data_IF_602739374928
#
_entry.id   IF_602739374928
#
_cell.length_a   1.000
_cell.length_b   1.000
_cell.length_c   1.000
_cell.angle_alpha   90.00
_cell.angle_beta   90.00
_cell.angle_gamma   90.00
#
_symmetry.space_group_name_H-M   'P 1'
#
loop_
_entity.id
_entity.type
_entity.pdbx_description
1 polymer ?
#
# COMPACT_ATOMS: atom_id res chain seq x y z
N UNK A 1 -22.48 24.15 1.33
CA UNK A 1 -21.12 24.21 0.73
C UNK A 1 -20.76 22.73 1.49
N UNK A 2 -20.48 22.04 0.75
CA UNK A 2 -20.77 20.75 0.82
C UNK A 2 -19.20 20.45 1.06
N UNK A 3 -19.02 20.23 1.68
CA UNK A 3 -17.30 19.93 2.35
C UNK A 3 -17.04 18.37 1.65
N UNK A 4 -16.52 17.92 0.35
CA UNK A 4 -15.91 16.41 0.50
C UNK A 4 -15.43 16.02 1.27
N UNK A 5 -15.77 15.52 2.66
CA UNK A 5 -14.23 14.95 3.58
C UNK A 5 -13.44 13.67 2.48
N UNK A 6 -12.65 13.52 1.47
CA UNK A 6 -12.34 12.69 0.71
C UNK A 6 -11.74 11.40 1.87
N UNK A 7 -12.54 10.83 2.30
CA UNK A 7 -12.14 9.34 3.06
C UNK A 7 -10.75 8.68 2.65
N UNK A 8 -9.47 8.98 3.26
CA UNK A 8 -8.53 8.53 2.80
C UNK A 8 -8.75 7.04 2.73
N UNK A 9 -8.59 6.06 2.01
CA UNK A 9 -9.01 4.85 1.45
C UNK A 9 -7.39 4.31 1.80
N UNK A 10 -7.38 3.36 2.52
CA UNK A 10 -5.97 2.51 2.80
C UNK A 10 -6.34 0.94 2.50
N UNK A 11 -5.42 0.70 1.55
CA UNK A 11 -4.82 -0.64 0.91
C UNK A 11 -4.00 -1.26 1.64
N UNK A 12 -4.24 -2.38 2.52
CA UNK A 12 -3.41 -3.36 3.17
C UNK A 12 -3.15 -4.80 2.54
N UNK A 13 -1.78 -5.10 1.77
CA UNK A 13 -1.31 -6.23 1.10
C UNK A 13 -0.89 -6.95 2.06
N UNK A 14 -1.78 -8.34 2.61
CA UNK A 14 -1.50 -9.26 3.11
C UNK A 14 -0.57 -10.72 2.78
N UNK A 15 0.84 -11.12 3.54
CA UNK A 15 1.02 -12.57 3.04
C UNK A 15 1.37 -13.20 4.29
N UNK A 16 1.99 -14.43 4.15
CA UNK A 16 2.99 -14.62 5.17
C UNK A 16 3.95 -14.11 6.40
N UNK A 17 4.81 -13.71 5.11
CA UNK A 17 5.96 -13.07 6.55
C UNK A 17 6.35 -11.67 6.25
N UNK A 18 5.51 -11.62 5.38
CA UNK A 18 5.88 -9.72 4.45
C UNK A 18 7.09 -9.56 4.56
N UNK A 19 7.66 -10.38 3.91
CA UNK A 19 9.16 -10.00 3.09
C UNK A 19 9.48 -10.50 1.86
N UNK A 20 8.44 -10.65 0.82
CA UNK A 20 8.55 -11.34 -0.38
C UNK A 20 7.23 -10.64 -1.04
N UNK A 21 6.24 -11.32 -1.50
CA UNK A 21 4.90 -11.00 -1.95
C UNK A 21 4.01 -9.93 -1.53
N UNK A 22 3.91 -9.40 -0.41
CA UNK A 22 3.27 -8.29 0.01
C UNK A 22 4.01 -6.88 -0.06
N UNK A 23 5.35 -6.97 0.58
CA UNK A 23 6.42 -5.83 0.22
C UNK A 23 6.39 -5.51 -1.07
N UNK A 24 6.63 -6.69 -2.12
CA UNK A 24 6.46 -6.14 -3.48
C UNK A 24 5.23 -5.67 -4.14
N UNK A 25 3.98 -5.97 -3.60
CA UNK A 25 2.61 -5.28 -3.39
C UNK A 25 2.71 -3.80 -3.49
N UNK A 26 3.23 -3.82 -2.32
CA UNK A 26 3.01 -2.61 -1.93
C UNK A 26 4.19 -1.54 -2.42
N UNK A 27 5.26 -1.69 -2.66
CA UNK A 27 5.96 -1.43 -3.50
C UNK A 27 5.87 -0.74 -5.26
N UNK A 28 5.61 -1.68 -5.81
CA UNK A 28 4.55 -1.45 -7.16
C UNK A 28 3.30 -0.56 -6.88
N UNK A 29 2.54 -0.50 -5.54
CA UNK A 29 1.32 0.12 -5.89
C UNK A 29 1.77 1.52 -5.56
N UNK A 30 2.90 1.57 -4.84
CA UNK A 30 3.31 3.39 -4.51
C UNK A 30 3.79 3.50 -5.81
N UNK A 31 4.86 2.81 -6.71
CA UNK A 31 4.95 3.00 -8.07
C UNK A 31 4.00 3.25 -9.11
N UNK A 32 2.96 2.79 -9.42
CA UNK A 32 1.71 2.82 -9.92
C UNK A 32 1.36 3.82 -9.43
N UNK A 33 0.75 4.10 -7.96
CA UNK A 33 -0.15 5.23 -7.95
C UNK A 33 0.93 6.96 -8.20
N UNK A 34 2.28 6.50 -7.87
CA UNK A 34 2.85 7.68 -8.68
C UNK A 34 3.14 8.04 -9.88
N UNK A 35 2.42 7.19 -10.99
CA UNK A 35 3.05 7.05 -12.28
C UNK A 35 2.03 7.03 -12.88
N UNK A 36 0.43 7.00 -12.69
CA UNK A 36 -0.94 7.19 -13.05
C UNK A 36 -1.28 8.38 -12.82
N UNK A 37 -1.75 9.65 -13.56
CA UNK A 37 -1.86 10.72 -13.24
C UNK A 37 -3.39 10.25 -12.47
N UNK A 38 -4.56 9.71 -13.08
CA UNK A 38 -5.96 9.68 -12.46
C UNK A 38 -5.88 8.85 -10.69
N UNK A 39 -4.42 8.03 -10.30
CA UNK A 39 -4.63 6.92 -9.24
C UNK A 39 -3.84 8.54 -8.68
N UNK A 40 -3.26 9.57 -8.77
CA UNK A 40 -2.64 10.49 -7.83
C UNK A 40 -3.56 11.18 -7.02
N UNK A 41 -4.55 11.46 -7.91
CA UNK A 41 -5.89 12.26 -7.01
C UNK A 41 -6.62 11.78 -6.13
N UNK A 42 -6.77 9.94 -6.05
CA UNK A 42 -7.76 9.26 -5.21
C UNK A 42 -7.13 9.19 -3.95
N UNK A 43 -5.81 9.96 -3.40
CA UNK A 43 -5.91 9.92 -2.06
C UNK A 43 -5.12 8.21 -1.47
N UNK A 44 -5.05 7.85 -1.97
CA UNK A 44 -5.35 5.90 -1.36
C UNK A 44 -3.89 5.86 -0.71
N UNK A 45 -3.98 5.47 0.72
CA UNK A 45 -2.93 4.74 1.28
C UNK A 45 -2.75 3.39 1.33
N UNK A 46 -0.91 3.06 1.04
CA UNK A 46 -0.37 1.71 0.77
C UNK A 46 0.25 1.18 2.24
N UNK A 47 -0.41 0.36 2.46
CA UNK A 47 0.65 -0.68 3.59
C UNK A 47 0.64 -2.14 3.25
N UNK A 48 1.58 -3.10 3.76
CA UNK A 48 2.28 -4.57 3.80
C UNK A 48 2.17 -4.66 5.04
N UNK A 49 1.24 -5.73 5.52
CA UNK A 49 1.37 -6.71 6.67
C UNK A 49 2.09 -8.41 6.29
N UNK A 50 1.95 -9.09 6.99
CA UNK A 50 2.42 -10.72 7.28
C UNK A 50 1.76 -11.00 8.68
N UNK A 51 0.76 -11.81 8.15
CA UNK A 51 -0.03 -13.07 9.16
C UNK A 51 1.09 -13.43 10.40
N UNK A 52 2.17 -13.64 10.00
CA UNK A 52 4.04 -14.15 10.56
C UNK A 52 4.90 -13.40 10.32
N UNK A 53 4.49 -12.14 10.30
CA UNK A 53 5.49 -11.12 9.87
C UNK A 53 7.09 -11.41 10.59
N UNK A 54 7.79 -10.90 9.35
CA UNK A 54 9.34 -11.17 10.51
C UNK A 54 9.68 -9.90 10.67
N UNK A 55 9.42 -9.03 11.84
CA UNK A 55 10.04 -7.65 11.66
C UNK A 55 11.37 -7.15 11.78
N UNK A 56 11.92 -6.31 11.16
CA UNK A 56 13.31 -6.04 11.10
C UNK A 56 14.23 -6.65 10.32
N UNK A 57 13.30 -7.87 9.06
CA UNK A 57 13.97 -8.25 7.86
C UNK A 57 13.35 -7.70 7.00
N UNK A 58 14.10 -7.01 6.10
CA UNK A 58 14.25 -6.32 4.06
C UNK A 58 13.49 -7.14 3.79
N UNK A 59 12.34 -6.81 2.62
CA UNK A 59 12.48 -7.36 1.46
C UNK A 59 13.25 -8.29 1.10
N UNK A 60 13.22 -9.67 0.61
CA UNK A 60 13.93 -10.83 0.16
C UNK A 60 14.58 -10.30 -1.38
#
# INVERSE_FOLDING_TARGET
>A
MTQSTRDLSVLLFVCHANICRSAIAEQLTHLALANHPQLREAQIGVASAGTHAQPGTPMH
#
